data_IF_154414685826
#
_entry.id   IF_154414685826
#
_cell.length_a   1.000
_cell.length_b   1.000
_cell.length_c   1.000
_cell.angle_alpha   90.00
_cell.angle_beta   90.00
_cell.angle_gamma   90.00
#
_symmetry.space_group_name_H-M   'P 1'
#
loop_
_entity.id
_entity.type
_entity.pdbx_description
1 polymer ?
#
# COMPACT_ATOMS: atom_id res chain seq x y z
N UNK A 1 -80.85 -48.59 -3.87
CA UNK A 1 -79.84 -49.96 -3.93
C UNK A 1 -78.46 -49.04 -3.83
N UNK A 2 -77.59 -48.64 -3.26
CA UNK A 2 -76.04 -49.32 -2.82
C UNK A 2 -75.24 -48.72 -3.89
N UNK A 3 -74.41 -48.40 -3.42
CA UNK A 3 -73.37 -48.09 -2.37
C UNK A 3 -72.32 -47.14 -2.15
N UNK A 4 -72.04 -46.64 -0.87
CA UNK A 4 -71.11 -45.91 -0.96
C UNK A 4 -69.51 -46.08 -1.26
N UNK A 5 -68.82 -44.76 -2.18
CA UNK A 5 -67.65 -44.56 -2.42
C UNK A 5 -66.64 -44.57 -1.18
N UNK A 6 -65.96 -44.99 -0.16
CA UNK A 6 -65.24 -44.70 0.91
C UNK A 6 -64.01 -43.73 0.12
N UNK A 7 -63.77 -42.87 0.47
CA UNK A 7 -63.00 -41.17 0.09
C UNK A 7 -61.40 -41.86 1.10
N UNK A 8 -60.57 -42.67 0.31
CA UNK A 8 -59.42 -42.90 0.97
C UNK A 8 -58.76 -41.73 0.85
N UNK A 9 -58.41 -40.98 2.01
CA UNK A 9 -57.65 -39.62 2.14
C UNK A 9 -56.42 -40.39 2.38
N UNK A 10 -55.35 -39.91 0.92
CA UNK A 10 -54.04 -39.98 1.29
C UNK A 10 -52.93 -39.12 1.89
N UNK A 11 -52.81 -39.56 2.72
CA UNK A 11 -51.50 -38.38 3.44
C UNK A 11 -50.41 -38.48 3.08
N UNK A 12 -49.79 -37.44 2.81
CA UNK A 12 -48.61 -36.96 2.07
C UNK A 12 -47.89 -36.58 3.44
N UNK A 13 -46.82 -37.37 3.46
CA UNK A 13 -45.92 -37.69 4.62
C UNK A 13 -45.08 -36.32 4.10
N UNK A 14 -44.69 -34.86 4.47
CA UNK A 14 -43.88 -34.22 4.35
C UNK A 14 -42.49 -34.33 5.04
N UNK A 15 -41.41 -35.10 4.51
CA UNK A 15 -40.37 -35.10 4.79
C UNK A 15 -39.24 -33.64 4.74
N UNK A 16 -39.48 -33.34 6.38
CA UNK A 16 -37.72 -32.69 6.15
C UNK A 16 -36.52 -32.18 5.41
N UNK A 17 -36.30 -31.67 4.44
CA UNK A 17 -35.20 -31.84 3.54
C UNK A 17 -34.01 -30.84 4.79
N UNK A 18 -33.39 -31.61 5.53
CA UNK A 18 -32.30 -31.17 5.78
C UNK A 18 -31.02 -30.34 4.86
N UNK A 19 -31.38 -29.35 5.25
CA UNK A 19 -30.25 -27.93 3.98
C UNK A 19 -28.68 -28.35 4.92
N UNK A 20 -27.88 -29.05 4.61
CA UNK A 20 -26.79 -29.03 4.83
C UNK A 20 -25.95 -27.93 4.30
N UNK A 21 -25.45 -27.27 5.60
CA UNK A 21 -24.48 -25.97 5.45
C UNK A 21 -23.43 -26.41 4.36
N UNK A 22 -23.57 -25.83 3.26
CA UNK A 22 -22.60 -25.86 2.36
C UNK A 22 -21.51 -24.88 2.63
N UNK A 23 -20.56 -25.74 3.79
CA UNK A 23 -19.31 -24.80 4.07
C UNK A 23 -18.44 -24.46 2.34
N UNK A 24 -18.52 -23.20 1.99
CA UNK A 24 -18.05 -22.40 1.21
C UNK A 24 -16.55 -22.71 1.43
N UNK A 25 -16.03 -23.70 0.30
CA UNK A 25 -14.39 -23.59 0.29
C UNK A 25 -14.20 -22.29 0.00
N UNK A 26 -13.88 -21.24 0.91
CA UNK A 26 -12.68 -19.92 0.87
C UNK A 26 -12.12 -20.46 -0.24
N UNK A 27 -12.06 -19.80 -1.73
CA UNK A 27 -11.00 -20.24 -2.09
C UNK A 27 -9.72 -19.68 -1.60
N UNK A 28 -9.10 -20.22 -1.39
CA UNK A 28 -7.45 -19.38 -1.15
C UNK A 28 -7.00 -18.88 -2.13
N UNK A 29 -7.43 -17.13 -2.55
CA UNK A 29 -6.64 -16.37 -3.57
C UNK A 29 -5.26 -16.41 -3.19
N UNK A 30 -4.65 -16.89 -4.08
CA UNK A 30 -3.53 -16.41 -4.26
C UNK A 30 -3.15 -15.20 -3.79
N UNK A 31 -2.21 -14.94 -2.68
CA UNK A 31 -2.09 -13.83 -2.17
C UNK A 31 -0.96 -12.51 -3.55
N UNK A 32 -1.65 -12.26 -4.04
CA UNK A 32 -1.13 -11.69 -5.35
C UNK A 32 0.15 -10.40 -4.39
N UNK A 33 0.83 -11.23 -4.23
CA UNK A 33 2.16 -10.59 -3.56
C UNK A 33 3.32 -11.94 -2.85
N UNK A 34 3.15 -12.79 -3.30
CA UNK A 34 3.98 -13.67 -2.30
C UNK A 34 4.56 -14.87 -3.83
N UNK A 35 4.76 -14.38 -4.85
CA UNK A 35 5.69 -14.69 -6.18
C UNK A 35 6.54 -14.10 -5.57
N UNK A 36 7.77 -14.92 -5.38
CA UNK A 36 9.33 -14.55 -5.33
C UNK A 36 9.86 -13.43 -4.50
N UNK A 37 9.53 -13.13 -3.27
CA UNK A 37 10.60 -12.92 -2.03
C UNK A 37 12.38 -13.36 -2.35
N UNK A 38 12.65 -13.40 -3.49
CA UNK A 38 14.17 -13.30 -3.61
C UNK A 38 14.54 -11.74 -3.54
N UNK A 39 13.93 -10.73 -2.48
CA UNK A 39 13.97 -9.34 -2.62
C UNK A 39 15.24 -9.32 -1.87
N UNK A 40 15.93 -8.27 -1.85
CA UNK A 40 17.33 -7.65 -0.79
C UNK A 40 16.50 -7.45 0.75
N UNK A 41 17.48 -8.42 1.60
CA UNK A 41 16.90 -8.19 3.42
C UNK A 41 17.37 -6.26 3.43
N UNK A 42 16.25 -5.93 4.06
CA UNK A 42 16.05 -4.56 4.66
C UNK A 42 17.43 -3.89 4.67
N UNK A 43 18.17 -4.32 5.39
CA UNK A 43 19.57 -4.03 5.23
C UNK A 43 20.16 -3.40 3.69
N UNK A 44 20.41 -4.43 2.94
CA UNK A 44 20.63 -4.74 1.54
C UNK A 44 19.99 -3.25 0.99
N UNK A 45 18.82 -3.35 0.69
CA UNK A 45 18.22 -2.27 0.54
C UNK A 45 18.14 -0.80 0.90
N UNK A 46 18.60 -0.80 2.76
CA UNK A 46 19.35 0.69 2.48
C UNK A 46 20.25 1.19 2.15
N UNK A 47 21.22 -0.46 2.74
CA UNK A 47 22.67 0.37 1.79
C UNK A 47 22.85 0.48 0.18
N UNK A 48 22.05 0.00 -0.42
CA UNK A 48 22.08 0.69 -1.87
C UNK A 48 21.34 1.82 -2.31
N UNK A 49 20.03 2.22 -1.48
CA UNK A 49 19.67 3.64 -1.48
C UNK A 49 21.01 4.39 -1.12
N UNK A 50 21.94 4.00 0.08
CA UNK A 50 22.86 4.77 0.60
C UNK A 50 23.53 5.35 -0.73
N UNK A 51 23.88 4.17 -1.72
CA UNK A 51 24.87 4.08 -2.53
C UNK A 51 24.38 4.76 -4.03
N UNK A 52 22.56 4.44 -3.87
CA UNK A 52 22.33 6.23 -5.36
C UNK A 52 22.10 7.44 -4.89
N UNK A 53 21.54 7.45 -3.28
CA UNK A 53 21.68 8.88 -2.67
C UNK A 53 23.27 9.30 -2.66
N UNK A 54 24.46 8.83 -2.78
CA UNK A 54 25.48 9.70 -3.15
C UNK A 54 25.94 9.72 -4.43
N UNK A 55 25.07 9.15 -5.45
CA UNK A 55 25.23 9.47 -7.28
C UNK A 55 24.02 10.95 -7.33
N UNK A 56 23.07 10.46 -6.60
CA UNK A 56 22.19 11.64 -6.87
C UNK A 56 22.72 13.15 -6.95
N UNK A 57 23.52 12.59 -5.08
CA UNK A 57 23.79 14.31 -4.42
C UNK A 57 24.39 15.38 -5.33
N UNK A 58 25.63 14.28 -6.21
CA UNK A 58 26.20 15.19 -7.07
C UNK A 58 25.74 15.49 -7.98
N UNK A 59 24.25 15.06 -8.73
CA UNK A 59 23.58 15.88 -9.89
C UNK A 59 23.55 16.76 -9.30
N UNK A 60 23.47 17.75 -10.47
CA UNK A 60 22.91 19.37 -10.30
C UNK A 60 21.30 19.53 -10.66
N UNK A 61 20.45 18.39 -10.87
CA UNK A 61 19.27 18.68 -10.13
C UNK A 61 19.15 18.24 -9.31
N UNK A 62 19.41 17.63 -8.11
CA UNK A 62 19.47 17.48 -6.51
C UNK A 62 19.26 18.91 -6.33
N UNK A 63 18.12 19.40 -5.33
CA UNK A 63 17.61 20.78 -5.16
C UNK A 63 17.77 20.51 -3.46
N UNK A 64 19.36 21.32 -3.54
CA UNK A 64 20.09 21.47 -1.80
C UNK A 64 19.73 23.16 -1.17
N UNK A 65 18.68 22.79 -0.93
CA UNK A 65 18.01 24.02 -0.28
C UNK A 65 17.62 23.53 0.98
N UNK A 66 18.08 24.01 2.46
CA UNK A 66 17.67 23.94 3.65
C UNK A 66 16.32 23.87 4.31
N UNK A 67 15.87 25.01 3.85
CA UNK A 67 14.22 25.37 3.71
C UNK A 67 13.20 24.29 3.22
N UNK A 68 13.55 23.91 1.89
CA UNK A 68 12.82 22.40 1.59
C UNK A 68 12.90 21.76 2.05
N UNK A 69 14.36 20.96 1.87
CA UNK A 69 14.63 19.81 2.67
C UNK A 69 14.33 19.38 4.16
N UNK A 70 14.30 20.46 5.01
CA UNK A 70 14.00 20.83 6.08
C UNK A 70 12.09 20.56 6.56
N UNK A 71 11.45 21.25 5.53
CA UNK A 71 10.28 21.32 5.33
C UNK A 71 9.51 20.02 4.91
N UNK A 72 10.21 19.06 3.56
CA UNK A 72 10.09 18.01 3.30
C UNK A 72 10.40 16.76 4.32
N UNK A 73 11.15 16.65 5.23
CA UNK A 73 11.24 15.87 6.09
C UNK A 73 10.36 16.05 7.86
N UNK A 74 10.40 17.25 7.78
CA UNK A 74 9.06 17.22 9.12
C UNK A 74 8.04 16.82 8.46
N UNK A 75 7.34 17.21 7.22
CA UNK A 75 5.76 16.49 6.49
C UNK A 75 6.04 15.62 6.54
N UNK A 76 7.03 14.82 6.10
CA UNK A 76 7.15 13.14 5.49
C UNK A 76 7.09 12.65 7.13
N UNK A 77 8.03 12.75 8.24
CA UNK A 77 8.21 12.13 9.48
C UNK A 77 6.74 12.58 10.01
N UNK A 78 5.81 13.51 9.80
CA UNK A 78 4.39 13.52 10.71
C UNK A 78 4.07 12.26 9.85
N UNK A 79 3.67 11.95 8.88
CA UNK A 79 3.11 11.12 7.97
C UNK A 79 3.45 9.85 8.39
N UNK A 80 4.61 9.42 8.83
CA UNK A 80 5.54 8.64 9.04
C UNK A 80 4.87 8.34 10.60
N UNK A 81 4.90 8.88 11.06
CA UNK A 81 4.65 8.89 12.49
C UNK A 81 3.33 8.72 12.89
N UNK A 82 2.00 8.51 11.94
CA UNK A 82 0.89 8.04 12.26
C UNK A 82 0.63 6.68 11.76
N UNK A 83 1.74 5.96 11.31
CA UNK A 83 1.97 4.36 11.09
C UNK A 83 3.23 4.20 11.14
N UNK A 84 3.92 3.56 12.48
CA UNK A 84 4.96 3.33 12.51
C UNK A 84 5.55 2.03 12.18
N UNK A 85 4.40 1.08 11.88
CA UNK A 85 4.63 0.12 11.00
C UNK A 85 5.50 0.35 9.38
N UNK A 86 5.54 1.11 9.25
CA UNK A 86 5.82 0.96 7.74
C UNK A 86 7.25 1.42 7.73
N UNK A 87 7.95 1.41 9.00
CA UNK A 87 9.36 1.17 8.81
C UNK A 87 10.13 0.14 8.99
N UNK A 88 8.74 -1.22 9.02
CA UNK A 88 9.12 -2.27 8.07
C UNK A 88 10.28 -2.96 9.84
N UNK A 89 10.43 -4.22 9.79
CA UNK A 89 11.63 -5.05 10.61
C UNK A 89 12.80 -4.13 11.06
N UNK A 90 13.72 -3.49 10.05
CA UNK A 90 14.53 -3.01 10.21
C UNK A 90 14.35 -1.60 10.54
N UNK A 91 13.64 -1.35 10.64
CA UNK A 91 13.38 0.10 11.67
C UNK A 91 13.98 1.81 11.04
N UNK A 92 14.25 1.72 9.96
CA UNK A 92 14.97 2.69 9.24
C UNK A 92 13.90 3.94 9.32
N UNK A 93 14.68 5.19 9.37
CA UNK A 93 14.15 6.36 9.44
C UNK A 93 14.19 6.84 8.22
N UNK A 94 13.16 7.21 7.58
CA UNK A 94 13.09 8.20 6.32
C UNK A 94 13.41 9.40 6.05
N UNK A 95 14.12 9.25 4.29
CA UNK A 95 14.56 10.58 4.12
C UNK A 95 13.76 11.38 2.77
N UNK A 96 13.18 12.62 3.21
CA UNK A 96 12.97 12.85 2.01
C UNK A 96 13.90 14.29 1.40
N UNK A 97 13.53 14.38 -0.03
CA UNK A 97 14.49 15.25 -0.69
C UNK A 97 13.69 15.64 -1.87
N UNK A 98 14.26 16.85 -2.44
CA UNK A 98 13.33 17.55 -3.94
C UNK A 98 14.63 17.43 -4.71
N UNK A 99 14.39 17.18 -6.34
CA UNK A 99 14.77 17.04 -7.22
C UNK A 99 13.76 18.28 -8.25
N UNK A 100 15.20 18.74 -8.75
CA UNK A 100 14.84 20.04 -10.01
C UNK A 100 14.09 19.42 -10.95
N UNK A 101 13.02 19.32 -11.11
CA UNK A 101 12.28 18.36 -12.26
C UNK A 101 10.88 19.22 -12.44
N UNK A 102 10.33 19.95 -13.73
CA UNK A 102 8.86 20.45 -13.56
C UNK A 102 8.27 19.37 -13.75
N UNK A 103 7.80 18.02 -14.18
CA UNK A 103 6.90 17.09 -13.71
C UNK A 103 6.57 16.75 -13.23
N UNK A 104 5.50 16.64 -12.50
CA UNK A 104 4.53 16.29 -11.60
C UNK A 104 4.93 14.45 -10.88
N UNK A 105 5.80 14.38 -10.33
CA UNK A 105 6.37 13.38 -10.09
C UNK A 105 6.93 12.95 -8.66
N UNK A 106 6.53 11.68 -8.15
CA UNK A 106 7.60 11.61 -6.61
C UNK A 106 7.62 10.30 -6.93
N UNK A 107 8.92 9.68 -6.41
CA UNK A 107 9.20 8.29 -6.35
C UNK A 107 10.30 8.02 -5.01
N UNK A 108 9.96 6.75 -4.42
CA UNK A 108 10.76 6.06 -3.54
C UNK A 108 11.51 4.92 -4.36
N UNK A 109 12.83 5.48 -3.57
CA UNK A 109 14.30 4.20 -3.57
C UNK A 109 13.95 3.32 -2.30
N UNK A 110 15.14 2.40 -2.46
CA UNK A 110 15.01 1.27 -2.15
C UNK A 110 15.65 2.03 -0.26
N UNK A 111 14.83 1.32 1.10
CA UNK A 111 15.70 2.18 2.17
C UNK A 111 15.67 3.11 2.54
N UNK A 112 13.92 3.48 2.14
CA UNK A 112 13.42 4.81 2.64
C UNK A 112 13.21 6.16 2.21
N UNK A 113 14.10 6.32 1.32
CA UNK A 113 14.36 7.64 0.71
C UNK A 113 13.38 7.59 -0.41
N UNK A 114 12.56 9.30 0.23
CA UNK A 114 11.85 9.37 -1.26
C UNK A 114 12.23 10.79 -1.77
N UNK A 115 12.10 10.75 -3.46
CA UNK A 115 11.98 11.81 -3.70
C UNK A 115 10.92 12.34 -4.14
N UNK A 116 11.75 13.75 -4.30
CA UNK A 116 9.66 15.10 -5.01
C UNK A 116 10.41 15.68 -5.76
N UNK A 117 9.86 15.39 -6.97
CA UNK A 117 10.07 16.64 -8.52
C UNK A 117 9.23 17.94 -7.45
N UNK A 118 9.72 18.94 -7.67
CA UNK A 118 9.62 20.45 -7.70
C UNK A 118 8.42 20.80 -8.52
N UNK A 119 8.11 20.11 -9.89
CA UNK A 119 6.85 20.30 -10.36
C UNK A 119 5.83 19.74 -9.34
N UNK A 120 5.52 18.77 -8.75
CA UNK A 120 4.80 18.30 -7.93
C UNK A 120 4.45 19.61 -6.81
N UNK A 121 6.00 19.87 -5.88
CA UNK A 121 5.69 21.08 -4.86
C UNK A 121 5.16 22.17 -5.65
N UNK A 122 5.52 22.37 -6.17
CA UNK A 122 5.02 23.67 -7.31
C UNK A 122 3.23 23.77 -7.83
N UNK A 123 2.75 22.73 -7.85
CA UNK A 123 1.52 22.33 -8.24
C UNK A 123 0.31 21.82 -7.18
N UNK A 124 0.73 20.98 -6.25
CA UNK A 124 -0.04 20.81 -5.45
C UNK A 124 -0.62 22.40 -4.55
N UNK A 125 -1.80 22.22 -4.73
CA UNK A 125 -2.71 23.52 -4.01
C UNK A 125 -2.75 23.45 -2.35
N UNK A 126 -2.49 22.05 -2.11
CA UNK A 126 -2.68 22.25 -0.61
C UNK A 126 -1.82 21.13 0.09
N UNK A 127 -1.48 21.05 1.08
CA UNK A 127 -0.60 19.97 1.93
C UNK A 127 -1.23 18.41 1.65
N UNK A 128 -2.43 18.59 1.91
CA UNK A 128 -3.21 17.17 1.81
C UNK A 128 -3.20 16.66 0.11
N UNK A 129 -3.13 17.44 -1.26
CA UNK A 129 -2.46 16.64 -2.19
C UNK A 129 -1.43 16.46 -1.78
N UNK A 130 -0.24 17.03 -1.94
CA UNK A 130 0.93 16.71 -1.51
C UNK A 130 1.32 15.31 -0.40
N UNK A 131 0.70 15.19 0.80
CA UNK A 131 0.52 14.05 1.61
C UNK A 131 -0.30 12.84 1.48
N UNK A 132 -1.19 12.78 -0.09
CA UNK A 132 -1.98 12.01 -0.87
C UNK A 132 -0.69 11.22 -1.46
N UNK A 133 0.27 11.93 -2.14
CA UNK A 133 1.37 11.35 -3.25
C UNK A 133 2.42 10.83 -2.43
N UNK A 134 2.90 11.62 -1.48
CA UNK A 134 3.78 11.12 -0.42
C UNK A 134 3.59 9.65 0.49
N UNK A 135 1.84 9.91 0.84
CA UNK A 135 1.95 8.76 1.43
C UNK A 135 1.57 7.39 0.62
N UNK A 136 1.98 7.43 -0.78
CA UNK A 136 1.39 6.84 -1.72
C UNK A 136 2.67 5.71 -2.09
N UNK A 137 3.71 7.17 -1.99
CA UNK A 137 5.17 6.46 -2.07
C UNK A 137 5.26 5.98 -0.85
N UNK A 138 5.09 5.84 0.20
CA UNK A 138 5.44 5.79 1.85
C UNK A 138 5.23 4.27 1.39
N UNK A 139 4.02 3.91 1.30
CA UNK A 139 3.51 2.56 0.91
C UNK A 139 4.40 1.58 -0.21
N UNK A 140 5.22 2.19 -1.24
CA UNK A 140 5.70 1.20 -1.77
C UNK A 140 6.65 0.96 -1.16
N UNK A 141 7.48 1.70 0.10
CA UNK A 141 8.67 1.03 0.72
C UNK A 141 8.09 0.14 1.70
#
# INVERSE_FOLDING_TARGET
>A
MRSLFAALSLTVAILPLAVAPTTGVAQALPTLGDTEREGLSPLMERKLGEQIMRDIRRDPDYLDDGPVLEYLNNFGSNLVSVRPDVRGEAGYDFFFFAVRDPVLNAFALPGGFIAVHSGLLLAAQSESELASVLAHEIGHV
#
